data_IF_146470087221
#
_entry.id   IF_146470087221
#
_cell.length_a   1.000
_cell.length_b   1.000
_cell.length_c   1.000
_cell.angle_alpha   90.00
_cell.angle_beta   90.00
_cell.angle_gamma   90.00
#
_symmetry.space_group_name_H-M   'P 1'
#
loop_
_entity.id
_entity.type
_entity.pdbx_description
1 polymer ?
#
# COMPACT_ATOMS: atom_id res chain seq x y z
N UNK A 1 -14.83 5.60 -10.07
CA UNK A 1 -14.29 6.80 -9.32
C UNK A 1 -15.67 7.91 -9.40
N UNK A 2 -16.42 8.44 -9.97
CA UNK A 2 -17.79 9.13 -9.51
C UNK A 2 -19.23 8.32 -9.05
N UNK A 3 -18.68 7.51 -8.30
CA UNK A 3 -19.66 6.69 -7.70
C UNK A 3 -19.21 7.13 -6.33
N UNK A 4 -17.78 6.58 -6.19
CA UNK A 4 -17.02 6.86 -4.84
C UNK A 4 -17.10 8.19 -4.42
N UNK A 5 -16.80 9.39 -4.81
CA UNK A 5 -17.31 10.66 -4.52
C UNK A 5 -18.53 10.95 -4.46
N UNK A 6 -19.43 10.64 -5.18
CA UNK A 6 -21.02 10.59 -4.63
C UNK A 6 -21.43 10.15 -3.42
N UNK A 7 -20.77 9.02 -3.07
CA UNK A 7 -20.49 8.13 -1.78
C UNK A 7 -20.25 9.17 -0.46
N UNK A 8 -19.31 9.75 -1.39
CA UNK A 8 -18.54 10.50 0.06
C UNK A 8 -19.17 11.95 0.26
N UNK A 9 -19.43 12.49 -0.64
CA UNK A 9 -20.73 13.43 -0.74
C UNK A 9 -21.62 13.62 -0.34
N UNK A 10 -22.34 12.43 -0.54
CA UNK A 10 -23.36 11.84 0.30
C UNK A 10 -23.40 11.61 1.61
N UNK A 11 -22.40 11.46 2.00
CA UNK A 11 -21.72 10.88 3.58
C UNK A 11 -21.82 11.97 4.49
N UNK A 12 -21.46 12.91 3.88
CA UNK A 12 -20.84 13.99 4.52
C UNK A 12 -22.09 15.23 4.46
N UNK A 13 -22.97 15.41 3.68
CA UNK A 13 -24.90 15.79 3.94
C UNK A 13 -25.41 14.78 5.02
N UNK A 14 -25.64 13.55 4.83
CA UNK A 14 -26.02 12.64 5.94
C UNK A 14 -25.06 12.88 7.19
N UNK A 15 -23.96 13.07 7.58
CA UNK A 15 -23.35 13.74 8.86
C UNK A 15 -23.61 15.28 9.29
N UNK A 16 -23.74 16.31 8.61
CA UNK A 16 -24.50 17.17 8.84
C UNK A 16 -25.89 16.95 9.34
N UNK A 17 -26.41 16.40 8.36
CA UNK A 17 -27.84 16.95 8.53
C UNK A 17 -28.58 16.02 9.59
N UNK A 18 -28.07 14.65 9.92
CA UNK A 18 -28.05 13.39 11.00
C UNK A 18 -27.27 13.78 12.51
N UNK A 19 -26.04 14.13 12.21
CA UNK A 19 -25.12 14.50 13.39
C UNK A 19 -24.45 13.27 13.47
N UNK A 20 -24.10 12.41 12.54
CA UNK A 20 -23.77 11.24 12.18
C UNK A 20 -22.29 10.98 11.81
N UNK A 21 -21.19 11.19 11.88
CA UNK A 21 -19.79 11.21 11.38
C UNK A 21 -20.05 9.30 11.17
N UNK A 22 -20.51 8.39 11.09
CA UNK A 22 -20.36 6.78 11.38
C UNK A 22 -20.30 6.53 9.72
N UNK A 23 -21.13 7.16 8.97
CA UNK A 23 -20.99 6.48 7.82
C UNK A 23 -20.15 7.15 6.68
N UNK A 24 -19.82 8.77 6.97
CA UNK A 24 -17.82 9.30 6.43
C UNK A 24 -16.80 8.39 6.84
N UNK A 25 -17.24 8.52 8.51
CA UNK A 25 -16.02 7.59 8.77
C UNK A 25 -15.80 6.58 8.22
N UNK A 26 -16.53 5.41 8.21
CA UNK A 26 -16.28 4.36 7.43
C UNK A 26 -16.19 4.09 5.58
N UNK A 27 -16.49 5.44 5.77
CA UNK A 27 -16.59 5.11 3.69
C UNK A 27 -14.66 5.69 3.51
N UNK A 28 -14.14 6.51 4.52
CA UNK A 28 -13.03 7.49 4.68
C UNK A 28 -11.45 6.74 5.41
N UNK A 29 -12.12 6.33 6.31
CA UNK A 29 -11.07 5.29 7.11
C UNK A 29 -10.86 3.43 7.31
N UNK A 30 -12.31 3.19 6.97
CA UNK A 30 -12.34 1.94 6.65
C UNK A 30 -12.98 1.05 7.70
N UNK A 31 -12.64 1.89 8.98
CA UNK A 31 -13.01 1.34 10.62
C UNK A 31 -14.03 1.03 11.22
N UNK A 32 -14.84 1.20 12.12
CA UNK A 32 -15.87 1.34 13.14
C UNK A 32 -15.24 2.54 13.99
N UNK A 33 -16.41 2.77 13.69
CA UNK A 33 -16.03 4.66 15.05
C UNK A 33 -16.30 3.86 16.51
N UNK A 34 -14.69 3.60 16.86
CA UNK A 34 -14.84 3.33 18.73
C UNK A 34 -14.93 4.29 19.67
N UNK A 35 -15.40 5.87 19.24
CA UNK A 35 -16.46 6.71 20.17
C UNK A 35 -16.89 7.41 19.51
N UNK A 36 -17.90 8.43 20.21
CA UNK A 36 -18.71 9.04 19.64
C UNK A 36 -17.96 9.94 19.36
N UNK A 37 -17.45 10.77 18.39
CA UNK A 37 -16.44 11.33 17.52
C UNK A 37 -17.59 12.46 17.33
N UNK A 38 -17.02 13.80 17.73
CA UNK A 38 -17.90 14.57 17.48
C UNK A 38 -17.98 15.16 16.20
N UNK A 39 -19.16 15.70 15.78
CA UNK A 39 -19.20 16.00 14.26
C UNK A 39 -18.65 17.82 14.68
N UNK A 40 -17.55 18.05 14.14
CA UNK A 40 -16.94 18.89 14.26
C UNK A 40 -16.26 18.97 12.70
N UNK A 41 -16.46 20.89 12.47
CA UNK A 41 -16.10 21.13 11.11
C UNK A 41 -14.38 20.58 10.61
N UNK A 42 -13.49 20.54 11.55
CA UNK A 42 -12.22 20.09 11.24
C UNK A 42 -12.53 18.78 11.06
N UNK A 43 -13.19 17.57 11.64
CA UNK A 43 -13.07 16.18 11.71
C UNK A 43 -13.21 16.07 10.25
N UNK A 44 -14.88 16.57 9.58
CA UNK A 44 -15.59 16.41 8.58
C UNK A 44 -14.63 16.89 7.36
N UNK A 45 -13.69 17.84 7.52
CA UNK A 45 -12.53 18.08 6.38
C UNK A 45 -11.54 16.90 6.54
N UNK A 46 -11.01 16.48 7.77
CA UNK A 46 -10.58 15.99 7.73
C UNK A 46 -10.04 14.30 6.87
N UNK A 47 -11.88 13.72 7.13
CA UNK A 47 -12.48 12.22 6.80
C UNK A 47 -12.72 12.87 5.14
N UNK A 48 -13.21 13.94 4.65
CA UNK A 48 -13.38 14.25 3.41
C UNK A 48 -11.90 14.10 2.21
N UNK A 49 -10.95 14.90 3.18
CA UNK A 49 -9.41 14.64 2.53
C UNK A 49 -8.79 13.20 2.01
N UNK A 50 -9.74 12.85 3.49
CA UNK A 50 -9.17 10.86 2.90
C UNK A 50 -9.72 10.42 2.05
N UNK A 51 -11.23 10.71 2.03
CA UNK A 51 -11.86 10.28 1.27
C UNK A 51 -11.43 10.29 -0.24
N UNK A 52 -10.84 11.96 -0.57
CA UNK A 52 -10.10 12.43 -1.65
C UNK A 52 -9.41 11.79 -2.11
N UNK A 53 -8.50 11.23 -0.90
CA UNK A 53 -6.94 10.67 -1.60
C UNK A 53 -7.58 9.03 -1.95
N UNK A 54 -8.36 8.58 -0.80
CA UNK A 54 -8.74 6.71 -1.78
C UNK A 54 -9.51 7.26 -2.59
N UNK A 55 -10.06 8.44 -3.44
CA UNK A 55 -10.64 8.37 -4.68
C UNK A 55 -9.57 8.22 -5.54
N UNK A 56 -8.47 9.45 -5.06
CA UNK A 56 -7.38 9.53 -6.21
C UNK A 56 -6.97 8.16 -6.26
N UNK A 57 -6.51 7.02 -5.51
CA UNK A 57 -5.92 6.07 -5.00
C UNK A 57 -6.60 4.86 -6.05
N UNK A 58 -7.93 4.92 -5.85
CA UNK A 58 -8.44 3.82 -6.66
C UNK A 58 -8.77 4.85 -8.24
N UNK A 59 -8.54 5.68 -8.67
CA UNK A 59 -8.16 6.32 -9.65
C UNK A 59 -7.03 5.98 -10.73
N UNK A 60 -5.64 5.58 -9.80
CA UNK A 60 -4.59 5.16 -9.84
C UNK A 60 -4.52 3.59 -10.44
N UNK A 61 -5.61 2.86 -9.86
CA UNK A 61 -5.47 1.48 -10.29
C UNK A 61 -6.23 1.13 -11.76
N UNK A 62 -7.51 2.37 -11.36
CA UNK A 62 -8.17 2.02 -12.67
C UNK A 62 -7.51 2.62 -13.99
N UNK A 63 -6.27 3.42 -14.07
CA UNK A 63 -5.66 3.81 -15.04
C UNK A 63 -5.17 2.81 -15.92
N UNK A 64 -4.69 1.40 -14.97
CA UNK A 64 -4.07 0.48 -16.20
C UNK A 64 -2.37 0.88 -16.45
N UNK A 65 -1.57 0.02 -16.74
CA UNK A 65 -0.51 -0.24 -17.63
C UNK A 65 -0.58 1.02 -18.61
N UNK A 66 0.68 1.55 -18.93
CA UNK A 66 0.53 2.62 -19.96
C UNK A 66 0.33 1.87 -21.51
N UNK A 67 -0.32 2.90 -21.99
CA UNK A 67 -0.52 1.79 -23.60
C UNK A 67 0.60 1.47 -24.54
N UNK A 68 0.75 0.52 -24.93
CA UNK A 68 1.93 0.59 -25.79
C UNK A 68 2.14 -0.79 -25.64
N UNK A 69 2.94 -1.98 -26.72
CA UNK A 69 3.45 -3.33 -26.51
C UNK A 69 3.85 -3.76 -25.83
N UNK A 70 2.79 -4.94 -25.07
CA UNK A 70 2.80 -5.19 -23.69
C UNK A 70 4.72 -6.12 -23.72
N UNK A 71 5.49 -5.80 -22.78
CA UNK A 71 6.97 -6.66 -22.60
C UNK A 71 6.18 -7.92 -22.72
N UNK A 72 6.72 -8.97 -23.29
CA UNK A 72 6.42 -10.81 -22.78
C UNK A 72 6.97 -11.14 -21.42
N UNK A 73 5.95 -10.95 -20.36
CA UNK A 73 6.41 -10.92 -19.19
C UNK A 73 6.42 -12.75 -19.08
N UNK A 74 7.46 -12.19 -18.02
CA UNK A 74 8.25 -14.08 -17.40
C UNK A 74 6.92 -14.43 -16.50
N UNK A 75 6.99 -16.06 -16.53
CA UNK A 75 6.20 -16.52 -15.60
C UNK A 75 6.11 -15.81 -13.99
N UNK A 76 7.52 -15.71 -13.29
CA UNK A 76 7.42 -14.83 -12.11
C UNK A 76 7.16 -13.39 -12.12
N UNK A 77 7.58 -12.49 -13.01
CA UNK A 77 6.55 -11.03 -13.13
C UNK A 77 5.33 -11.34 -12.99
N UNK A 78 4.57 -12.44 -13.99
CA UNK A 78 3.19 -12.65 -14.07
C UNK A 78 2.57 -12.75 -12.25
N UNK A 79 3.39 -13.44 -11.68
CA UNK A 79 3.15 -14.25 -10.10
C UNK A 79 2.83 -13.07 -9.53
N UNK A 80 4.47 -12.03 -9.59
CA UNK A 80 4.40 -10.82 -8.80
C UNK A 80 3.32 -9.89 -9.35
N UNK A 81 3.03 -9.33 -10.30
CA UNK A 81 2.19 -8.95 -10.92
C UNK A 81 0.79 -9.52 -9.78
N UNK A 82 0.26 -10.42 -10.10
CA UNK A 82 -0.94 -10.91 -9.75
C UNK A 82 -1.07 -10.90 -8.21
N UNK A 83 0.10 -10.76 -7.50
CA UNK A 83 0.14 -11.18 -6.01
C UNK A 83 0.05 -9.43 -5.63
N UNK A 84 0.63 -8.84 -6.41
CA UNK A 84 0.38 -6.82 -5.71
C UNK A 84 -1.24 -6.69 -6.04
N UNK A 85 -1.73 -6.86 -7.16
CA UNK A 85 -2.99 -6.85 -7.24
C UNK A 85 -3.77 -7.36 -6.16
N UNK A 86 -3.78 -8.69 -6.11
CA UNK A 86 -4.48 -9.33 -5.07
C UNK A 86 -4.46 -8.46 -3.62
N UNK A 87 -3.25 -8.24 -3.07
CA UNK A 87 -2.92 -7.51 -2.00
C UNK A 87 -3.76 -6.19 -2.39
N UNK A 88 -3.80 -5.24 -2.83
CA UNK A 88 -3.58 -4.43 -3.55
C UNK A 88 -5.70 -4.21 -3.71
N UNK A 89 -6.17 -4.94 -3.59
CA UNK A 89 -7.39 -5.10 -3.72
C UNK A 89 -8.61 -6.08 -2.63
N UNK A 90 -7.30 -6.27 -1.25
CA UNK A 90 -8.15 -6.52 -0.60
C UNK A 90 -8.75 -5.30 0.35
N UNK A 91 -8.00 -3.90 0.02
CA UNK A 91 -8.25 -2.39 0.56
C UNK A 91 -9.67 -2.39 0.23
N UNK A 92 -10.04 -2.08 -0.62
CA UNK A 92 -11.67 -1.62 -1.08
C UNK A 92 -12.68 -3.26 -0.49
N UNK A 93 -12.02 -4.54 0.06
CA UNK A 93 -13.01 -4.99 0.85
C UNK A 93 -13.17 -4.94 1.94
N UNK A 94 -12.07 -3.89 2.69
CA UNK A 94 -12.69 -3.34 4.28
C UNK A 94 -13.79 -2.55 4.15
N UNK A 95 -14.33 -2.32 3.03
CA UNK A 95 -15.27 -1.12 2.71
C UNK A 95 -16.38 -2.11 3.11
N UNK A 96 -16.70 -3.50 2.60
CA UNK A 96 -17.94 -4.63 2.49
C UNK A 96 -18.20 -5.03 3.49
N UNK A 97 -17.00 -5.65 4.73
CA UNK A 97 -17.09 -5.98 5.77
C UNK A 97 -16.28 -4.88 6.62
N UNK A 98 -17.31 -4.11 7.32
CA UNK A 98 -17.07 -3.25 8.53
C UNK A 98 -16.61 -3.61 10.00
N UNK A 99 -17.51 -4.66 10.32
CA UNK A 99 -16.40 -5.48 11.39
C UNK A 99 -15.58 -5.91 11.20
N UNK A 100 -14.27 -5.50 11.70
CA UNK A 100 -13.04 -6.12 11.69
C UNK A 100 -12.71 -7.00 12.54
N UNK A 101 -12.98 -8.04 11.30
CA UNK A 101 -12.50 -9.18 11.56
C UNK A 101 -11.14 -9.84 11.83
N UNK A 102 -10.62 -9.82 12.65
CA UNK A 102 -8.65 -10.47 12.97
C UNK A 102 -8.77 -11.28 11.45
N UNK A 103 -9.69 -11.84 10.82
CA UNK A 103 -9.15 -12.54 9.82
C UNK A 103 -8.99 -12.04 8.43
N UNK A 104 -8.94 -10.88 8.52
CA UNK A 104 -8.65 -9.78 7.48
C UNK A 104 -7.18 -9.72 7.34
N UNK A 105 -6.84 -9.13 8.46
CA UNK A 105 -5.44 -8.74 8.89
C UNK A 105 -4.57 -10.12 8.46
N UNK A 106 -5.23 -11.20 9.17
CA UNK A 106 -4.64 -12.72 8.67
C UNK A 106 -4.41 -12.59 7.19
N UNK A 107 -5.59 -12.08 6.42
CA UNK A 107 -5.65 -12.30 4.87
C UNK A 107 -4.48 -11.48 4.38
N UNK A 108 -4.28 -10.42 4.38
CA UNK A 108 -3.68 -9.28 4.48
C UNK A 108 -2.32 -9.67 4.24
N UNK A 109 -1.96 -10.05 5.19
CA UNK A 109 -0.44 -10.18 5.98
C UNK A 109 0.10 -11.54 4.87
N UNK A 110 -1.19 -12.56 4.81
CA UNK A 110 -0.93 -13.78 4.03
C UNK A 110 -0.70 -13.50 2.53
N UNK A 111 -1.42 -12.90 2.28
CA UNK A 111 -1.00 -12.17 0.40
C UNK A 111 0.59 -11.05 0.64
N UNK A 112 0.34 -10.31 1.33
CA UNK A 112 1.60 -9.59 1.59
C UNK A 112 2.94 -10.99 1.78
N UNK A 113 2.75 -11.96 2.19
CA UNK A 113 3.63 -13.17 2.09
C UNK A 113 3.78 -14.03 0.95
N UNK A 114 2.67 -13.79 0.13
CA UNK A 114 2.63 -14.45 -1.30
C UNK A 114 3.58 -13.16 -2.40
N UNK A 115 3.57 -11.72 -2.02
CA UNK A 115 4.04 -10.83 -2.64
C UNK A 115 5.61 -10.87 -2.15
N UNK A 116 6.06 -11.33 -1.14
CA UNK A 116 7.75 -11.49 -0.78
C UNK A 116 8.03 -12.69 -1.39
N UNK A 117 7.20 -14.12 -1.06
CA UNK A 117 8.00 -14.96 -1.93
C UNK A 117 8.03 -14.84 -3.90
N UNK A 118 6.78 -13.74 -4.27
CA UNK A 118 7.38 -13.71 -5.63
C UNK A 118 8.06 -12.74 -5.89
N UNK A 119 8.59 -11.87 -5.37
CA UNK A 119 9.48 -11.12 -5.13
C UNK A 119 11.39 -11.58 -5.53
N UNK A 120 10.99 -12.90 -4.81
CA UNK A 120 12.17 -13.30 -5.08
C UNK A 120 13.05 -13.71 -6.36
N UNK A 121 12.54 -14.33 -7.28
CA UNK A 121 12.46 -14.54 -8.14
C UNK A 121 13.23 -13.81 -9.53
N UNK A 122 12.19 -12.28 -9.02
CA UNK A 122 12.13 -11.44 -9.56
C UNK A 122 13.31 -10.80 -9.92
N UNK A 123 13.90 -10.29 -8.13
CA UNK A 123 15.07 -9.63 -7.82
C UNK A 123 16.48 -10.24 -7.89
N UNK A 124 16.48 -11.94 -7.96
CA UNK A 124 17.42 -12.40 -8.03
C UNK A 124 18.67 -12.18 -9.06
N UNK A 125 17.83 -11.85 -10.24
CA UNK A 125 19.05 -11.59 -11.71
C UNK A 125 19.64 -10.16 -11.12
N UNK A 126 19.57 -9.18 -10.31
CA UNK A 126 20.15 -7.71 -9.62
C UNK A 126 20.47 -7.67 -8.18
N UNK A 127 19.84 -8.35 -7.38
CA UNK A 127 19.97 -7.65 -6.07
C UNK A 127 20.93 -9.29 -5.30
N UNK A 128 21.76 -8.99 -4.73
CA UNK A 128 22.57 -10.02 -4.03
C UNK A 128 22.25 -10.26 -2.53
N UNK A 129 21.58 -9.59 -2.34
CA UNK A 129 20.60 -9.72 -0.82
C UNK A 129 19.37 -10.14 -0.63
N UNK A 130 19.11 -10.82 -1.80
CA UNK A 130 17.81 -11.61 -2.04
C UNK A 130 16.82 -12.36 -0.60
N UNK A 131 17.83 -13.25 -0.89
CA UNK A 131 17.89 -14.22 0.78
C UNK A 131 17.45 -13.49 2.20
N UNK A 132 18.21 -12.08 2.31
CA UNK A 132 17.69 -11.16 3.53
C UNK A 132 16.38 -10.27 3.04
N UNK A 133 16.29 -10.48 1.91
CA UNK A 133 14.77 -9.96 1.84
C UNK A 133 13.76 -10.96 2.28
N UNK A 134 13.62 -11.58 1.17
CA UNK A 134 12.84 -13.32 1.28
C UNK A 134 12.88 -13.71 3.14
N UNK A 135 13.84 -13.03 4.13
CA UNK A 135 13.98 -13.92 5.49
C UNK A 135 12.94 -12.32 6.26
N UNK A 136 13.61 -11.17 6.02
CA UNK A 136 12.79 -10.46 6.52
C UNK A 136 11.39 -10.57 6.00
N UNK A 137 11.18 -10.79 5.08
CA UNK A 137 9.74 -10.35 4.41
C UNK A 137 8.85 -11.31 5.36
N UNK A 138 9.31 -12.79 5.36
CA UNK A 138 8.79 -13.98 5.72
C UNK A 138 8.31 -13.87 7.34
N UNK A 139 9.89 -13.26 7.77
CA UNK A 139 9.30 -12.52 9.65
C UNK A 139 8.22 -11.35 9.71
N UNK A 140 8.80 -10.59 8.52
CA UNK A 140 7.40 -9.26 9.34
C UNK A 140 6.12 -9.87 8.84
N UNK A 141 5.80 -10.20 7.80
CA UNK A 141 4.85 -10.23 7.47
C UNK A 141 4.06 -11.85 8.07
N UNK A 142 4.62 -12.84 8.52
CA UNK A 142 4.93 -14.08 9.15
C UNK A 142 3.80 -13.89 10.40
N UNK A 143 5.03 -12.84 11.07
CA UNK A 143 4.57 -12.56 12.41
C UNK A 143 3.73 -11.62 12.70
N UNK A 144 3.56 -11.03 11.56
CA UNK A 144 2.10 -10.35 12.11
C UNK A 144 0.40 -11.39 11.97
N UNK A 145 1.01 -12.07 10.91
CA UNK A 145 0.15 -13.52 11.20
C UNK A 145 -0.31 -14.00 12.80
N UNK A 146 0.77 -14.31 13.17
CA UNK A 146 1.12 -15.38 14.15
C UNK A 146 0.53 -14.11 15.30
N UNK A 147 0.86 -12.77 15.39
CA UNK A 147 0.47 -11.44 16.13
C UNK A 147 -1.37 -12.07 16.41
N UNK A 148 -1.83 -11.39 15.21
CA UNK A 148 -3.46 -11.19 15.02
C UNK A 148 -3.72 -12.73 15.63
N UNK A 149 -3.39 -13.78 15.05
CA UNK A 149 -4.25 -15.23 15.61
C UNK A 149 -3.90 -15.22 16.88
N UNK A 150 -2.44 -14.82 18.14
CA UNK A 150 -2.54 -14.98 19.02
C UNK A 150 -3.88 -13.61 19.57
N UNK A 151 -3.51 -12.77 19.32
CA UNK A 151 -4.54 -11.61 19.83
C UNK A 151 -6.07 -12.15 20.06
N UNK A 152 -6.47 -12.75 18.73
CA UNK A 152 -7.76 -13.24 19.05
C UNK A 152 -8.41 -14.57 19.24
N UNK A 153 -7.27 -15.52 19.03
CA UNK A 153 -7.47 -17.05 19.89
C UNK A 153 -7.07 -17.27 21.00
N UNK A 154 -5.72 -15.82 21.49
CA UNK A 154 -4.77 -16.51 22.63
C UNK A 154 -4.85 -15.60 23.73
N UNK A 155 -3.48 -15.95 24.39
CA UNK A 155 -3.73 -14.54 25.39
C UNK A 155 -2.80 -13.19 25.05
N UNK A 156 -2.67 -13.08 23.84
CA UNK A 156 -2.23 -11.88 23.33
C UNK A 156 -1.14 -11.96 22.58
N UNK A 157 -0.35 -11.28 21.61
CA UNK A 157 0.84 -11.40 21.41
C UNK A 157 1.65 -10.24 22.56
N UNK A 158 3.03 -10.91 22.98
CA UNK A 158 4.01 -9.85 23.79
C UNK A 158 4.59 -8.89 22.31
N UNK A 159 4.19 -7.37 23.25
CA UNK A 159 5.03 -6.57 22.69
C UNK A 159 6.33 -6.52 21.99
N UNK A 160 7.01 -7.67 22.54
CA UNK A 160 8.57 -7.72 21.66
C UNK A 160 8.21 -8.40 20.34
N UNK A 161 7.39 -9.14 19.98
CA UNK A 161 7.13 -9.61 19.17
C UNK A 161 6.64 -8.82 18.03
N UNK A 162 5.55 -7.88 18.28
CA UNK A 162 5.28 -6.73 17.83
C UNK A 162 6.15 -6.13 17.20
N UNK A 163 7.11 -5.23 17.93
CA UNK A 163 8.49 -4.88 17.86
C UNK A 163 8.92 -5.72 16.79
N UNK A 164 9.70 -6.46 16.94
CA UNK A 164 10.17 -7.64 16.22
C UNK A 164 9.55 -7.59 14.68
N UNK A 165 8.46 -8.16 14.77
CA UNK A 165 8.07 -8.51 13.26
C UNK A 165 7.38 -6.99 12.36
N UNK A 166 7.49 -6.33 13.38
CA UNK A 166 7.54 -4.37 12.35
C UNK A 166 8.82 -3.97 12.13
N UNK A 167 9.58 -4.01 12.53
CA UNK A 167 11.07 -3.67 12.49
C UNK A 167 11.42 -4.70 11.12
N UNK A 168 11.83 -5.29 11.36
CA UNK A 168 11.44 -6.54 10.01
C UNK A 168 10.78 -6.40 8.90
N UNK A 169 9.50 -6.14 8.80
CA UNK A 169 8.65 -5.64 8.14
C UNK A 169 8.80 -4.10 7.47
N UNK A 170 9.36 -3.27 8.30
CA UNK A 170 10.00 -1.81 7.77
C UNK A 170 11.59 -1.97 6.96
N UNK A 171 12.02 -2.98 7.21
CA UNK A 171 13.70 -2.98 7.15
C UNK A 171 13.44 -4.02 5.43
N UNK A 172 12.48 -4.75 5.56
CA UNK A 172 12.01 -5.53 4.02
C UNK A 172 11.78 -4.54 3.01
N UNK A 173 10.33 -3.48 3.95
CA UNK A 173 10.06 -2.95 2.47
C UNK A 173 11.53 -1.51 2.15
N UNK A 174 12.53 -0.96 2.95
CA UNK A 174 13.44 -0.18 2.59
C UNK A 174 14.62 -1.61 1.33
N UNK A 175 14.42 -2.73 1.82
CA UNK A 175 15.56 -3.63 0.84
C UNK A 175 14.79 -3.43 -0.49
N UNK A 176 12.97 -3.71 -0.52
CA UNK A 176 12.25 -3.52 -1.55
C UNK A 176 12.20 -2.51 -2.43
N UNK A 177 12.23 -1.28 -2.07
CA UNK A 177 12.75 0.00 -2.20
C UNK A 177 13.73 0.28 -3.15
N UNK A 178 14.87 -0.32 -2.50
CA UNK A 178 16.02 -0.14 -3.07
C UNK A 178 16.43 -1.09 -4.27
N UNK A 179 15.58 -2.26 -4.19
CA UNK A 179 15.98 -3.07 -5.28
C UNK A 179 15.04 -2.62 -6.42
N UNK A 180 14.19 -2.63 -6.64
CA UNK A 180 12.97 -1.80 -7.58
C UNK A 180 13.63 -0.39 -8.28
N UNK A 181 14.31 0.72 -7.29
CA UNK A 181 15.58 1.76 -7.70
C UNK A 181 16.32 1.14 -8.63
N UNK A 182 17.29 0.14 -8.14
CA UNK A 182 18.23 -0.33 -8.88
C UNK A 182 17.85 -1.61 -10.21
N UNK A 183 16.78 -2.11 -10.05
CA UNK A 183 16.05 -3.19 -11.07
C UNK A 183 16.00 -2.27 -12.78
N UNK A 184 15.53 -1.27 -12.49
CA UNK A 184 15.56 -0.70 -13.37
C UNK A 184 13.66 -0.85 -14.67
N UNK A 185 13.16 -1.64 -13.75
CA UNK A 185 11.96 -2.06 -14.45
C UNK A 185 10.69 -1.28 -13.98
N UNK A 186 10.68 -0.41 -12.53
CA UNK A 186 10.07 0.49 -11.76
C UNK A 186 10.60 1.64 -11.65
N UNK A 187 9.27 2.65 -12.18
CA UNK A 187 9.90 3.93 -12.50
C UNK A 187 10.04 4.49 -11.33
N UNK A 188 11.01 5.72 -11.13
CA UNK A 188 11.41 6.41 -9.99
C UNK A 188 10.09 7.00 -9.02
N UNK A 189 9.07 7.58 -10.03
CA UNK A 189 7.91 7.84 -8.66
C UNK A 189 7.35 6.42 -8.14
N UNK A 190 7.26 5.43 -8.68
CA UNK A 190 6.51 4.31 -7.99
C UNK A 190 7.25 3.80 -6.54
N UNK A 191 8.65 4.11 -6.68
CA UNK A 191 9.77 4.29 -5.78
C UNK A 191 9.15 5.06 -5.04
N UNK A 192 9.32 6.29 -5.08
CA UNK A 192 9.01 7.68 -4.37
C UNK A 192 7.47 7.45 -3.33
N UNK A 193 6.74 6.56 -4.30
CA UNK A 193 4.99 6.48 -3.08
C UNK A 193 5.31 5.31 -2.16
N UNK A 194 6.26 3.91 -2.56
CA UNK A 194 6.75 3.52 -1.62
C UNK A 194 7.45 4.00 -0.28
N UNK A 195 8.26 4.84 -0.43
CA UNK A 195 9.02 5.45 0.42
C UNK A 195 7.99 6.87 0.94
N UNK A 196 6.76 7.17 0.37
CA UNK A 196 5.96 7.84 0.53
C UNK A 196 5.17 6.73 2.47
N UNK A 197 4.46 5.61 1.22
CA UNK A 197 4.04 4.65 2.61
C UNK A 197 4.43 4.21 3.60
N UNK A 198 6.08 4.29 3.07
CA UNK A 198 6.68 3.85 4.75
C UNK A 198 6.83 4.84 5.84
N UNK A 199 6.94 6.00 5.39
CA UNK A 199 7.45 7.39 6.26
C UNK A 199 5.98 7.63 6.61
N UNK A 200 4.83 7.40 6.40
CA UNK A 200 4.01 8.38 7.08
C UNK A 200 3.50 7.93 8.24
N UNK A 201 3.28 6.20 8.16
CA UNK A 201 2.89 5.59 9.67
C UNK A 201 4.18 6.01 10.88
N UNK A 202 5.35 6.36 10.41
CA UNK A 202 6.47 7.16 11.29
C UNK A 202 6.36 8.34 11.84
N UNK A 203 5.18 9.19 11.09
CA UNK A 203 4.99 10.43 11.26
C UNK A 203 3.86 10.36 12.49
N UNK A 204 3.22 9.84 12.96
CA UNK A 204 2.11 9.07 13.66
C UNK A 204 2.83 9.78 15.53
N UNK A 205 3.84 9.36 15.96
CA UNK A 205 4.07 9.64 17.08
C UNK A 205 4.40 11.33 17.03
N UNK A 206 4.74 12.03 15.90
CA UNK A 206 4.46 13.33 15.68
C UNK A 206 3.31 13.83 15.60
N UNK A 207 2.66 13.84 15.15
CA UNK A 207 0.90 14.05 14.77
C UNK A 207 0.41 13.74 16.07
N UNK A 208 0.56 13.14 17.27
CA UNK A 208 -0.31 12.79 18.40
C UNK A 208 0.50 14.13 19.52
N UNK A 209 1.66 14.34 19.23
CA UNK A 209 2.27 15.51 19.91
C UNK A 209 0.90 16.83 19.79
N UNK A 210 1.01 16.89 18.70
CA UNK A 210 0.31 17.99 17.88
C UNK A 210 -1.32 18.04 18.18
N UNK A 211 -1.97 17.08 18.52
CA UNK A 211 -3.73 16.43 18.22
C UNK A 211 -3.94 15.36 18.95
N UNK A 212 -5.54 15.67 18.93
CA UNK A 212 -6.16 15.11 20.11
C UNK A 212 -6.43 13.00 19.63
N UNK A 213 -5.87 12.51 18.91
CA UNK A 213 -5.54 11.84 18.43
C UNK A 213 -6.64 11.31 17.10
N UNK A 214 -7.69 12.37 16.84
CA UNK A 214 -8.57 11.62 15.43
C UNK A 214 -7.76 11.91 14.44
N UNK A 215 -6.82 12.88 13.87
CA UNK A 215 -5.92 12.94 12.75
C UNK A 215 -5.24 11.76 12.52
N UNK A 216 -4.51 10.87 13.34
CA UNK A 216 -4.04 9.77 13.84
C UNK A 216 -4.67 8.85 12.52
N UNK A 217 -5.73 8.75 12.37
CA UNK A 217 -7.27 8.12 11.69
C UNK A 217 -6.84 8.61 10.34
N UNK A 218 -6.65 9.83 10.04
CA UNK A 218 -6.91 10.43 8.85
C UNK A 218 -5.12 9.96 8.07
N UNK A 219 -4.48 10.32 9.03
CA UNK A 219 -2.92 9.86 8.66
C UNK A 219 -2.92 8.44 8.48
N UNK A 220 -3.03 7.21 9.09
CA UNK A 220 -3.28 6.03 8.94
C UNK A 220 -4.13 5.62 7.56
N UNK A 221 -5.47 6.11 7.08
CA UNK A 221 -5.29 6.24 6.10
C UNK A 221 -5.05 6.50 5.01
N UNK A 222 -4.45 7.69 4.73
CA UNK A 222 -3.90 8.10 3.60
C UNK A 222 -2.42 7.25 3.23
N UNK A 223 -1.94 6.76 5.10
CA UNK A 223 -0.54 5.49 4.55
C UNK A 223 -0.78 4.50 3.72
N UNK A 224 -2.25 4.07 4.41
CA UNK A 224 -2.81 2.79 3.58
C UNK A 224 -3.27 2.99 1.95
N UNK A 225 -3.71 4.35 1.58
CA UNK A 225 -3.95 4.72 0.19
C UNK A 225 -2.77 4.63 -0.84
N UNK A 226 -1.76 5.69 0.08
CA UNK A 226 -0.37 5.44 -0.61
C UNK A 226 0.16 4.00 -0.96
N UNK A 227 -0.06 3.15 0.12
CA UNK A 227 0.27 2.31 0.15
C UNK A 227 0.12 1.55 -0.75
N UNK A 228 -1.39 1.01 -1.01
CA UNK A 228 -2.26 0.68 -1.88
C UNK A 228 -1.75 0.99 -3.62
N UNK A 229 -1.42 2.31 -3.78
CA UNK A 229 -0.74 3.37 -4.70
C UNK A 229 0.56 2.62 -5.24
N UNK A 230 1.26 2.41 -4.22
CA UNK A 230 2.50 1.79 -4.84
C UNK A 230 2.36 0.25 -5.02
N UNK A 231 1.92 -0.33 -4.08
CA UNK A 231 1.79 -1.88 -4.94
C UNK A 231 0.80 -2.29 -6.19
N UNK A 232 -0.38 -0.80 -6.80
CA UNK A 232 -0.71 -1.06 -8.10
C UNK A 232 0.17 -0.58 -9.01
N UNK A 233 0.75 0.38 -8.52
CA UNK A 233 2.03 1.06 -9.55
C UNK A 233 2.99 -0.01 -9.90
N UNK A 234 3.72 -0.63 -8.78
CA UNK A 234 4.56 -1.37 -8.85
C UNK A 234 4.43 -2.69 -9.91
N UNK A 235 2.73 -2.92 -9.84
CA UNK A 235 2.12 -3.72 -11.05
C UNK A 235 2.25 -3.38 -11.73
N UNK A 236 1.68 -1.99 -12.51
CA UNK A 236 1.33 -1.33 -13.38
C UNK A 236 2.97 -1.52 -13.81
N UNK A 237 3.95 -0.98 -13.78
CA UNK A 237 5.49 -0.61 -14.00
C UNK A 237 5.80 -2.20 -14.35
N UNK A 238 5.45 -3.45 -14.20
CA UNK A 238 5.76 -4.60 -14.32
C UNK A 238 5.40 -4.93 -15.58
N UNK A 239 4.28 -4.30 -16.46
CA UNK A 239 3.51 -4.56 -17.40
C UNK A 239 4.01 -3.10 -18.67
N UNK A 240 4.67 -2.66 -18.13
CA UNK A 240 4.44 -1.24 -19.14
C UNK A 240 6.11 -1.91 -20.20
N UNK A 241 5.62 -0.90 -21.17
CA UNK A 241 6.47 -1.26 -21.99
C UNK A 241 8.25 -0.95 -21.81
N UNK A 242 9.01 -1.61 -22.02
CA UNK A 242 10.64 -1.15 -21.54
C UNK A 242 10.95 -0.55 -22.93
N UNK A 243 11.46 0.78 -22.17
CA UNK A 243 12.32 1.42 -23.21
C UNK A 243 13.77 0.45 -23.91
N UNK A 244 13.15 -0.29 -25.50
CA UNK A 244 14.30 -0.76 -26.11
C UNK A 244 14.95 0.32 -26.47
N UNK A 245 16.73 -0.04 -26.55
CA UNK A 245 17.37 0.56 -26.54
C UNK A 245 17.59 0.55 -28.04
N UNK A 246 17.00 1.72 -28.40
CA UNK A 246 17.63 2.01 -30.09
C UNK A 246 18.12 1.84 -30.84
N UNK A 247 19.06 0.81 -31.26
CA UNK A 247 19.77 0.81 -32.02
C UNK A 247 20.71 1.66 -33.01
N UNK A 248 19.47 2.30 -33.21
CA UNK A 248 20.46 4.35 -34.15
C UNK A 248 21.25 4.86 -33.29
N UNK A 249 20.41 4.37 -31.48
CA UNK A 249 21.33 5.50 -30.77
C UNK A 249 22.65 5.04 -30.07
N UNK A 250 22.58 3.70 -30.72
CA UNK A 250 23.93 2.61 -30.28
C UNK A 250 24.99 3.14 -31.10
N UNK A 251 24.30 3.81 -32.13
CA UNK A 251 25.56 3.79 -33.55
C UNK A 251 26.14 5.52 -33.55
N UNK A 252 25.19 6.19 -33.63
CA UNK A 252 25.14 7.66 -33.04
C UNK A 252 26.86 8.16 -32.17
N UNK A 253 26.68 7.62 -30.85
CA UNK A 253 27.45 7.18 -29.93
C UNK A 253 29.31 6.57 -30.58
N UNK A 254 28.85 5.67 -31.18
CA UNK A 254 30.23 4.92 -31.62
C UNK A 254 31.10 5.78 -32.98
N UNK A 255 30.09 6.56 -33.93
CA UNK A 255 30.37 7.46 -34.84
C UNK A 255 31.27 9.19 -33.89
N UNK A 256 30.83 9.80 -32.99
CA UNK A 256 31.41 10.77 -32.63
C UNK A 256 32.59 9.76 -31.64
N UNK A 257 33.15 9.19 -31.80
CA UNK A 257 34.52 8.91 -30.57
C UNK A 257 35.68 7.91 -31.63
N UNK A 258 35.52 8.34 -32.67
CA UNK A 258 36.59 7.71 -33.87
C UNK A 258 37.24 8.77 -34.39
#
# INVERSE_FOLDING_TARGET
MGLYLVAVVVAVVVAWTAGDLGVLWRLTVFMEVEEVTVVTWPNVISLVLAGAVWAWALWQGLRGPLAGPSPALDRDERRLRLALYATAATWPLYFLAPSWTWWMAVLDATLMVAVVWSFRPVLTRNFKAVDYLWTLGVVGYGGAIVAETLDFFGPGAPGEIEAIYGLATLVWVMLVLRAQRMDGRWRLTTVLYGVAALLLPALLPLVRLFTDGEAVYGVLAVAEAVNMVWLIRSAHDLADPRPTADPANLLTVSEESA
#
